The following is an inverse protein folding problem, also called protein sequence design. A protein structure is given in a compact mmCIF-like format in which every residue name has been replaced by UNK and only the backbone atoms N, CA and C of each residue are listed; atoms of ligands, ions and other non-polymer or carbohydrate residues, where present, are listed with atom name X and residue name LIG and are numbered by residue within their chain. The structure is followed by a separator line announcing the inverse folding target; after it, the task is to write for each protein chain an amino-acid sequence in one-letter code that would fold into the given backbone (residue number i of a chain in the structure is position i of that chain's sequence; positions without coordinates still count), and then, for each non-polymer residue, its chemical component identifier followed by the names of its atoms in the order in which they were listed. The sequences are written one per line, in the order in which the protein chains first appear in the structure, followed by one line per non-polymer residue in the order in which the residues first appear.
data_IF_263591013615
#
_entry.id   IF_263591013615
#
_cell.length_a   1.000
_cell.length_b   1.000
_cell.length_c   1.000
_cell.angle_alpha   90.00
_cell.angle_beta   90.00
_cell.angle_gamma   90.00
#
_symmetry.space_group_name_H-M   'P 1'
#
loop_
_entity.id
_entity.type
_entity.pdbx_description
1 polymer ?
#
# COMPACT_ATOMS: atom_id res chain seq x y z
N UNK A 1 -2.81 -21.37 2.07
CA UNK A 1 -3.56 -20.15 1.19
C UNK A 1 -2.01 -18.78 1.05
N UNK A 2 -1.96 -17.90 0.44
CA UNK A 2 -1.43 -16.98 -0.04
C UNK A 2 -1.62 -15.58 0.24
N UNK A 3 -1.45 -14.27 0.34
CA UNK A 3 -1.84 -12.86 0.49
C UNK A 3 -2.20 -12.40 -0.65
N UNK A 4 -3.08 -11.88 -0.72
CA UNK A 4 -3.16 -10.96 -1.24
C UNK A 4 -3.26 -9.53 -1.21
N UNK A 5 -2.63 -8.82 -1.89
CA UNK A 5 -2.56 -7.04 -2.17
C UNK A 5 -3.05 -6.53 -2.84
N UNK A 6 -3.49 -5.22 -2.56
CA UNK A 6 -3.97 -4.27 -3.10
C UNK A 6 -3.50 -2.92 -2.83
N UNK A 7 -2.42 -2.22 -3.97
CA UNK A 7 -1.72 -1.02 -4.20
C UNK A 7 -2.61 -0.04 -4.53
N UNK A 8 -3.16 0.77 -3.94
CA UNK A 8 -3.93 1.65 -4.38
C UNK A 8 -2.72 3.38 -4.54
N UNK A 9 -2.81 4.32 -5.74
CA UNK A 9 -2.40 5.85 -5.87
C UNK A 9 -3.67 5.96 -5.59
N UNK A 10 -4.10 7.19 -4.68
CA UNK A 10 -5.05 7.98 -4.01
C UNK A 10 -4.63 9.66 -4.03
N UNK A 11 -5.51 9.72 -4.45
CA UNK A 11 -5.60 11.80 -5.20
C UNK A 11 -6.14 12.27 -3.74
N UNK A 12 -5.96 12.49 -3.20
CA UNK A 12 -6.43 13.70 -2.10
C UNK A 12 -7.17 14.83 -2.83
N UNK A 13 -8.83 15.03 -2.79
CA UNK A 13 -9.40 16.16 -3.65
C UNK A 13 -9.72 17.15 -2.20
N UNK A 14 -9.09 18.36 -2.92
CA UNK A 14 -9.33 19.46 -1.65
C UNK A 14 -10.30 20.67 -2.59
N UNK A 15 -11.14 21.52 -2.06
CA UNK A 15 -11.68 22.66 -1.70
C UNK A 15 -11.11 23.63 -2.89
N UNK A 16 -11.12 23.81 -3.75
CA UNK A 16 -9.50 25.13 -4.13
C UNK A 16 -9.85 26.56 -4.00
N UNK A 17 -11.16 26.69 -2.98
CA UNK A 17 -11.31 28.08 -2.17
C UNK A 17 -10.46 27.86 -0.98
N UNK A 18 -10.85 26.74 0.04
CA UNK A 18 -10.77 26.81 1.18
C UNK A 18 -9.41 26.11 1.63
N UNK A 19 -9.29 24.90 0.98
CA UNK A 19 -8.62 23.90 0.97
C UNK A 19 -8.72 22.69 2.25
N UNK A 20 -10.34 22.72 2.58
CA UNK A 20 -10.78 21.63 3.19
C UNK A 20 -10.29 20.47 2.03
N UNK A 21 -10.41 19.04 3.33
CA UNK A 21 -10.43 17.87 2.22
C UNK A 21 -12.30 17.76 1.70
N UNK A 22 -12.20 17.69 0.86
CA UNK A 22 -13.91 16.22 0.39
C UNK A 22 -13.81 14.98 0.31
N UNK A 23 -12.60 14.32 -0.55
CA UNK A 23 -12.57 13.25 -0.57
C UNK A 23 -11.57 12.74 -1.36
N UNK A 24 -11.24 11.34 -0.82
CA UNK A 24 -9.68 10.80 -1.59
C UNK A 24 -10.61 9.97 -2.95
N UNK A 25 -9.72 9.85 -4.14
CA UNK A 25 -10.37 9.24 -5.56
C UNK A 25 -9.40 8.55 -5.91
N UNK A 26 -9.58 6.71 -5.71
CA UNK A 26 -8.33 6.42 -6.44
C UNK A 26 -8.05 6.60 -7.89
N UNK A 27 -7.09 6.49 -8.43
CA UNK A 27 -6.89 6.83 -9.84
C UNK A 27 -6.47 5.39 -10.32
N UNK A 28 -5.64 4.93 -9.56
CA UNK A 28 -4.87 3.89 -10.32
C UNK A 28 -4.78 2.62 -9.14
N UNK A 29 -4.90 0.81 -9.10
CA UNK A 29 -4.54 0.21 -8.51
C UNK A 29 -3.56 -0.90 -9.04
N UNK A 30 -3.13 -1.69 -8.36
CA UNK A 30 -2.47 -2.57 -8.70
C UNK A 30 -2.55 -3.89 -7.68
N UNK A 31 -3.10 -5.31 -8.03
CA UNK A 31 -2.88 -6.42 -7.60
C UNK A 31 -1.80 -6.82 -7.66
N UNK A 32 -1.36 -7.85 -6.45
CA UNK A 32 -0.50 -8.80 -6.29
C UNK A 32 -0.86 -10.06 -5.15
N UNK A 33 0.29 -10.55 -5.39
CA UNK A 33 -0.36 -11.59 -4.24
C UNK A 33 1.22 -12.99 -4.13
N UNK A 34 1.35 -13.86 -2.83
CA UNK A 34 2.07 -14.43 -2.29
C UNK A 34 2.48 -14.38 -1.20
N UNK A 35 3.00 -14.99 -0.53
CA UNK A 35 3.81 -15.47 0.37
C UNK A 35 4.81 -14.42 1.03
N UNK A 36 5.17 -13.80 -0.07
CA UNK A 36 6.58 -13.21 -0.28
C UNK A 36 6.57 -12.08 0.52
N UNK A 37 5.05 -11.29 0.62
CA UNK A 37 4.49 -10.25 0.88
C UNK A 37 4.53 -10.39 2.43
N UNK A 38 4.70 -11.19 2.98
CA UNK A 38 4.59 -11.50 4.60
C UNK A 38 5.80 -10.52 5.54
N UNK A 39 6.68 -10.56 4.81
CA UNK A 39 8.36 -9.94 5.40
C UNK A 39 7.69 -8.49 5.72
N UNK A 40 7.75 -7.60 4.38
CA UNK A 40 7.56 -6.72 4.28
C UNK A 40 6.09 -6.15 5.10
N UNK A 41 5.56 -6.22 4.97
CA UNK A 41 3.84 -6.55 5.77
C UNK A 41 4.26 -6.03 7.28
N UNK A 42 4.81 -7.13 7.66
CA UNK A 42 5.37 -7.04 9.29
C UNK A 42 6.54 -6.65 9.10
N UNK A 43 7.01 -5.68 8.59
CA UNK A 43 7.84 -4.95 8.91
C UNK A 43 7.25 -3.10 8.92
N UNK A 44 6.42 -3.01 8.28
CA UNK A 44 5.28 -1.97 8.49
C UNK A 44 4.68 -1.92 9.69
N UNK A 45 4.30 -2.68 9.99
CA UNK A 45 3.50 -2.69 11.17
C UNK A 45 1.82 -3.32 10.54
N UNK A 46 1.82 -3.83 9.34
CA UNK A 46 0.38 -3.65 8.67
C UNK A 46 -0.20 -4.90 8.97
N UNK A 47 0.71 -6.51 8.79
CA UNK A 47 0.46 -7.42 9.18
C UNK A 47 1.92 -7.83 10.90
N UNK A 48 0.53 -8.32 11.82
CA UNK A 48 0.86 -9.06 13.04
C UNK A 48 0.80 -10.47 13.30
N UNK A 49 1.58 -11.28 13.50
CA UNK A 49 1.45 -12.66 13.94
C UNK A 49 0.80 -12.65 14.70
N UNK A 50 -0.46 -13.81 14.73
CA UNK A 50 -1.67 -13.97 15.17
C UNK A 50 -1.23 -13.91 17.01
N UNK A 51 -0.18 -14.35 17.26
CA UNK A 51 0.35 -14.59 18.97
C UNK A 51 0.36 -13.35 19.24
N UNK A 52 0.77 -11.68 18.51
CA UNK A 52 1.03 -10.88 18.90
C UNK A 52 -0.13 -9.72 18.49
N UNK A 53 -1.02 -10.03 17.67
CA UNK A 53 -1.99 -8.92 17.56
C UNK A 53 -2.76 -8.94 18.38
N UNK A 54 -3.67 -7.33 18.55
CA UNK A 54 -4.35 -7.03 19.44
C UNK A 54 -5.65 -6.44 18.50
N UNK A 55 -6.59 -5.85 19.17
CA UNK A 55 -7.43 -4.99 18.42
C UNK A 55 -6.86 -3.47 17.90
N UNK A 56 -5.52 -2.90 18.44
CA UNK A 56 -4.96 -1.87 18.26
C UNK A 56 -4.31 -1.58 17.02
N UNK A 57 -3.21 -2.94 16.90
CA UNK A 57 -2.69 -3.41 16.16
C UNK A 57 -3.10 -4.28 14.74
N UNK A 58 -4.02 -4.73 14.74
CA UNK A 58 -4.66 -5.68 13.60
C UNK A 58 -5.41 -4.80 12.52
N UNK A 59 -4.88 -4.53 11.52
CA UNK A 59 -5.09 -4.04 10.31
C UNK A 59 -5.69 -5.17 9.04
N UNK A 60 -6.18 -6.35 9.38
CA UNK A 60 -6.47 -7.17 8.51
C UNK A 60 -8.31 -6.65 8.30
N UNK A 61 -8.51 -6.49 6.96
CA UNK A 61 -9.75 -5.56 6.04
C UNK A 61 -9.47 -3.95 6.47
N UNK A 62 -7.89 -3.65 7.12
CA UNK A 62 -8.02 -1.86 6.68
C UNK A 62 -7.11 -1.69 5.88
N UNK A 63 -7.23 -0.43 5.15
CA UNK A 63 -6.35 0.19 4.19
C UNK A 63 -4.90 1.32 5.21
N UNK A 64 -3.90 1.09 4.74
CA UNK A 64 -2.78 1.37 5.43
C UNK A 64 -2.00 2.38 4.28
N UNK A 65 -1.74 3.49 4.80
CA UNK A 65 -1.43 5.01 4.05
C UNK A 65 -0.14 4.61 4.02
N UNK A 66 0.81 4.49 3.46
CA UNK A 66 2.49 4.78 3.54
C UNK A 66 3.18 5.89 3.28
N UNK A 67 3.95 6.01 3.78
CA UNK A 67 4.93 7.06 4.12
C UNK A 67 5.68 6.80 2.77
N UNK A 68 6.22 8.08 1.71
CA UNK A 68 7.15 8.36 1.08
C UNK A 68 8.57 7.11 0.87
N UNK A 69 9.12 7.06 2.16
CA UNK A 69 10.03 6.11 2.17
C UNK A 69 9.19 4.69 2.14
N UNK A 70 8.15 3.95 2.89
CA UNK A 70 7.91 2.90 2.83
C UNK A 70 7.30 2.66 1.01
N UNK A 71 6.85 3.57 0.62
CA UNK A 71 6.51 3.28 -0.72
C UNK A 71 7.82 2.78 -1.54
N UNK A 72 8.89 3.22 -1.51
CA UNK A 72 10.26 2.90 -2.60
C UNK A 72 10.29 1.85 -2.13
N UNK A 73 10.78 1.97 -0.48
CA UNK A 73 10.67 0.46 0.20
C UNK A 73 10.30 -0.95 -0.57
N UNK A 74 8.86 -0.62 -0.56
CA UNK A 74 7.53 -1.66 -1.08
C UNK A 74 7.75 -2.19 -2.65
N UNK A 75 8.35 -1.42 -3.66
CA UNK A 75 8.47 -0.91 -4.78
C UNK A 75 10.21 -2.22 -4.80
N UNK A 76 10.86 -1.58 -4.23
CA UNK A 76 12.26 -1.97 -4.03
C UNK A 76 12.35 -3.58 -3.87
N UNK A 77 11.40 -3.86 -2.65
CA UNK A 77 11.50 -5.03 -2.11
C UNK A 77 10.69 -6.00 -3.16
N UNK A 78 9.46 -5.56 -3.89
CA UNK A 78 8.69 -6.21 -4.75
C UNK A 78 9.78 -6.47 -6.14
N UNK A 79 10.79 -5.80 -6.60
CA UNK A 79 11.60 -6.10 -7.87
C UNK A 79 12.45 -7.44 -7.54
N UNK A 80 13.35 -6.85 -6.03
CA UNK A 80 14.38 -7.56 -5.80
C UNK A 80 14.14 -9.50 -5.35
N UNK A 81 12.27 -9.38 -4.70
CA UNK A 81 11.74 -10.21 -4.62
C UNK A 81 11.18 -11.17 -5.99
N UNK A 82 10.97 -10.17 -7.16
CA UNK A 82 10.44 -10.69 -8.31
C UNK A 82 8.99 -10.95 -7.95
N UNK A 83 8.62 -10.41 -7.50
CA UNK A 83 6.81 -10.29 -6.64
C UNK A 83 5.89 -10.56 -8.01
N UNK A 84 4.99 -10.97 -7.94
CA UNK A 84 3.98 -10.47 -8.78
C UNK A 84 3.44 -9.42 -9.25
N UNK A 85 3.03 -9.34 -10.17
CA UNK A 85 3.10 -7.41 -10.51
C UNK A 85 4.41 -6.32 -10.47
N UNK A 86 5.31 -7.29 -10.29
CA UNK A 86 6.12 -5.96 -9.41
C UNK A 86 6.82 -4.81 -10.45
N UNK A 87 6.60 -4.76 -11.80
CA UNK A 87 6.57 -4.40 -12.84
C UNK A 87 5.49 -3.12 -12.80
N UNK A 88 4.37 -3.29 -12.87
CA UNK A 88 3.31 -2.58 -12.24
C UNK A 88 3.14 -2.02 -11.29
N UNK A 89 3.88 -2.65 -10.04
CA UNK A 89 3.90 -1.81 -9.31
C UNK A 89 4.38 -0.89 -8.75
N UNK A 90 6.21 -0.86 -9.86
CA UNK A 90 7.09 -0.10 -10.27
C UNK A 90 6.49 1.32 -10.73
N UNK A 91 5.43 0.78 -11.87
CA UNK A 91 5.08 2.13 -12.33
C UNK A 91 3.82 2.90 -11.72
N UNK A 92 3.42 2.07 -11.03
CA UNK A 92 2.18 2.72 -10.07
C UNK A 92 3.11 4.03 -8.94
N UNK A 93 4.04 3.07 -8.25
CA UNK A 93 4.82 4.21 -7.15
C UNK A 93 5.63 5.42 -7.87
N UNK A 94 5.99 4.95 -9.36
CA UNK A 94 6.69 6.14 -9.85
C UNK A 94 5.91 7.45 -10.99
N UNK A 95 4.63 6.88 -10.65
CA UNK A 95 3.26 7.99 -10.97
C UNK A 95 2.88 8.56 -10.00
N UNK A 96 2.80 7.81 -8.80
CA UNK A 96 1.92 8.44 -7.60
C UNK A 96 3.71 9.38 -7.15
N UNK A 97 4.28 9.00 -6.81
CA UNK A 97 5.69 10.26 -6.57
C UNK A 97 5.44 11.46 -7.84
N UNK A 98 5.38 10.90 -8.57
CA UNK A 98 5.54 12.53 -9.73
C UNK A 98 4.31 13.03 -9.59
N UNK A 99 3.05 13.10 -8.86
CA UNK A 99 2.04 12.98 -9.17
C UNK A 99 1.62 14.02 -7.58
N UNK A 100 2.23 13.59 -6.52
CA UNK A 100 1.72 13.65 -4.86
C UNK A 100 0.70 13.12 -4.24
N UNK A 101 0.33 12.08 -5.39
CA UNK A 101 -0.50 10.67 -4.85
C UNK A 101 -0.29 10.32 -3.76
N UNK A 102 -1.35 9.73 -2.53
CA UNK A 102 -0.18 8.60 -1.90
C UNK A 102 -0.89 7.53 -2.08
N UNK A 103 0.12 6.80 -1.43
CA UNK A 103 0.18 5.19 -1.53
C UNK A 103 -0.92 4.34 -0.59
N UNK A 104 -1.75 3.62 -0.69
CA UNK A 104 -2.37 3.33 0.37
C UNK A 104 -2.53 0.99 0.17
N UNK A 105 -2.29 0.53 0.86
CA UNK A 105 -2.31 -0.84 1.07
C UNK A 105 -3.32 -1.25 1.47
N UNK A 106 -4.09 -2.51 1.04
CA UNK A 106 -5.27 -3.22 1.68
C UNK A 106 -4.57 -4.42 1.31
N UNK A 107 -4.29 -5.69 2.20
CA UNK A 107 -4.09 -6.90 2.36
C UNK A 107 -5.15 -7.97 2.75
N UNK A 108 -4.97 -9.07 2.13
CA UNK A 108 -6.14 -10.00 2.92
C UNK A 108 -5.63 -10.98 2.64
N UNK A 109 -5.12 -11.91 4.16
CA UNK A 109 -4.77 -12.99 4.58
C UNK A 109 -5.00 -13.99 4.99
#
# INVERSE_FOLDING_TARGET
MGLDITIKSVKEIRCPHCGEFIMDKVENEVDSCGSGWYEILEEFGYYVPYEKRTEENDWYGKDMTLTDMQVIELSNYACDNNLYNWVEIGMLVNDSLGSGNKIVIDADW
#
